data_IF_397614928463
#
_entry.id   IF_397614928463
#
_cell.length_a   1.000
_cell.length_b   1.000
_cell.length_c   1.000
_cell.angle_alpha   90.00
_cell.angle_beta   90.00
_cell.angle_gamma   90.00
#
_symmetry.space_group_name_H-M   'P 1'
#
loop_
_entity.id
_entity.type
_entity.pdbx_description
1 polymer ?
#
# COMPACT_ATOMS: atom_id res chain seq x y z
N UNK A 1 -6.38 -20.33 -2.99
CA UNK A 1 -5.99 -21.14 -1.79
C UNK A 1 -4.37 -21.75 -1.82
N UNK A 2 -4.13 -22.17 -3.11
CA UNK A 2 -2.51 -22.62 -3.18
C UNK A 2 -1.87 -21.96 -3.05
N UNK A 3 -1.87 -20.63 -3.62
CA UNK A 3 -0.76 -19.78 -3.21
C UNK A 3 -1.04 -19.45 -1.90
N UNK A 4 -2.25 -19.01 -1.16
CA UNK A 4 -2.40 -18.80 0.39
C UNK A 4 -1.28 -19.84 1.00
N UNK A 5 -1.89 -21.15 0.71
CA UNK A 5 -1.32 -22.36 1.34
C UNK A 5 0.34 -22.69 1.55
N UNK A 6 1.19 -22.33 0.45
CA UNK A 6 2.20 -22.15 -0.31
C UNK A 6 2.89 -20.58 0.52
N UNK A 7 2.33 -19.72 0.46
CA UNK A 7 3.00 -18.36 1.46
C UNK A 7 2.92 -18.87 3.54
N UNK A 8 1.77 -19.31 3.24
CA UNK A 8 1.54 -19.70 4.52
C UNK A 8 2.62 -20.92 5.23
N UNK A 9 2.90 -21.94 4.66
CA UNK A 9 3.87 -22.59 4.63
C UNK A 9 5.90 -22.35 5.04
N UNK A 10 6.05 -21.03 3.73
CA UNK A 10 7.03 -20.94 4.06
C UNK A 10 7.03 -19.57 5.18
N UNK A 11 6.03 -19.13 5.84
CA UNK A 11 6.19 -18.41 7.08
C UNK A 11 6.34 -19.28 7.87
N UNK A 12 5.61 -20.77 8.14
CA UNK A 12 5.43 -21.73 9.34
C UNK A 12 7.80 -21.76 9.33
N UNK A 13 8.24 -22.28 7.82
CA UNK A 13 9.41 -22.58 7.60
C UNK A 13 10.37 -21.37 8.40
N UNK A 14 10.00 -19.91 8.88
CA UNK A 14 10.54 -19.08 9.14
C UNK A 14 11.94 -18.53 8.01
N UNK A 15 11.21 -18.52 7.11
CA UNK A 15 11.47 -17.87 5.63
C UNK A 15 11.27 -16.15 5.74
N UNK A 16 9.84 -16.10 6.11
CA UNK A 16 9.14 -14.77 6.20
C UNK A 16 8.02 -14.65 7.50
N UNK A 17 8.17 -13.43 7.85
CA UNK A 17 6.50 -12.63 8.92
C UNK A 17 5.31 -12.38 8.46
N UNK A 18 5.65 -12.08 7.81
CA UNK A 18 4.49 -11.83 6.46
C UNK A 18 5.01 -11.76 4.86
N UNK A 19 3.93 -12.18 4.02
CA UNK A 19 3.65 -12.02 2.54
C UNK A 19 2.89 -11.15 1.86
N UNK A 20 3.10 -10.38 1.54
CA UNK A 20 1.97 -9.69 0.76
C UNK A 20 1.62 -10.54 -0.59
N UNK A 21 0.12 -10.67 -0.85
CA UNK A 21 -0.16 -11.65 -2.47
C UNK A 21 -1.13 -10.70 -2.80
N UNK A 22 -1.12 -10.58 -3.91
CA UNK A 22 -2.13 -9.82 -4.91
C UNK A 22 -2.95 -10.65 -5.77
N UNK A 23 -3.76 -10.33 -5.87
CA UNK A 23 -4.53 -10.76 -7.22
C UNK A 23 -5.43 -9.93 -8.41
N UNK A 24 -5.19 -10.10 -9.24
CA UNK A 24 -5.43 -9.43 -10.92
C UNK A 24 -6.46 -9.72 -11.23
N UNK A 25 -7.69 -8.44 -11.41
CA UNK A 25 -8.57 -8.56 -11.74
C UNK A 25 -8.56 -8.12 -13.70
N UNK A 26 -9.24 -8.80 -13.93
CA UNK A 26 -9.19 -7.88 -16.02
C UNK A 26 -10.18 -8.23 -16.46
N UNK A 27 -10.83 -6.88 -17.20
CA UNK A 27 -11.93 -7.11 -18.08
C UNK A 27 -11.33 -6.40 -19.36
N UNK A 28 -12.14 -7.46 -20.53
CA UNK A 28 -12.15 -6.69 -21.72
C UNK A 28 -13.22 -5.69 -22.34
N UNK A 29 -12.82 -4.75 -21.77
CA UNK A 29 -14.05 -3.91 -21.89
C UNK A 29 -13.04 -2.28 -22.37
N UNK A 30 -13.76 -1.38 -22.92
CA UNK A 30 -13.76 -0.04 -23.18
C UNK A 30 -13.98 0.70 -21.89
N UNK A 31 -12.98 1.58 -21.19
CA UNK A 31 -13.25 2.51 -20.03
C UNK A 31 -12.64 3.60 -20.58
N UNK A 32 -13.50 5.06 -20.46
CA UNK A 32 -12.83 6.35 -20.48
C UNK A 32 -12.39 6.46 -19.35
N UNK A 33 -10.61 6.82 -19.63
CA UNK A 33 -9.55 7.13 -18.51
C UNK A 33 -10.38 8.61 -17.46
N UNK A 34 -11.26 9.33 -18.16
CA UNK A 34 -11.43 10.67 -17.38
C UNK A 34 -12.62 10.32 -16.52
N UNK A 35 -13.77 9.41 -16.89
CA UNK A 35 -14.93 9.25 -16.05
C UNK A 35 -14.28 8.25 -15.33
N UNK A 36 -13.79 7.19 -15.66
CA UNK A 36 -13.20 6.35 -14.55
C UNK A 36 -12.47 7.23 -13.21
N UNK A 37 -11.78 8.24 -13.88
CA UNK A 37 -11.29 8.91 -12.94
C UNK A 37 -11.76 9.38 -11.69
N UNK A 38 -12.92 10.04 -12.21
CA UNK A 38 -14.28 11.21 -11.76
C UNK A 38 -14.95 10.42 -10.85
N UNK A 39 -15.12 9.06 -11.33
CA UNK A 39 -16.16 8.09 -10.49
C UNK A 39 -15.50 7.21 -9.27
N UNK A 40 -14.27 7.22 -9.47
CA UNK A 40 -13.40 6.63 -8.67
C UNK A 40 -13.18 7.51 -7.16
N UNK A 41 -12.79 9.25 -8.03
CA UNK A 41 -12.56 10.34 -7.05
C UNK A 41 -13.97 10.33 -6.26
N UNK A 42 -15.02 10.22 -6.95
CA UNK A 42 -16.04 10.10 -6.13
C UNK A 42 -16.49 9.04 -4.96
N UNK A 43 -16.53 8.22 -5.36
CA UNK A 43 -16.29 6.88 -4.69
C UNK A 43 -15.53 6.44 -3.24
N UNK A 44 -14.52 6.97 -3.77
CA UNK A 44 -13.44 6.57 -2.96
C UNK A 44 -11.66 7.81 -3.00
N UNK A 45 -12.38 8.87 -2.39
CA UNK A 45 -11.93 9.93 -2.27
C UNK A 45 -10.43 9.80 -1.49
N UNK A 46 -9.35 10.02 -2.03
CA UNK A 46 -7.73 9.68 -1.55
C UNK A 46 -7.18 10.53 -1.45
N UNK A 47 -6.17 11.21 -0.86
CA UNK A 47 -4.96 12.49 -0.60
C UNK A 47 -4.50 12.41 -1.45
N UNK A 48 -3.69 10.95 -2.46
CA UNK A 48 -2.72 10.94 -3.61
C UNK A 48 -3.82 10.09 -4.84
N UNK A 49 -4.71 10.81 -5.22
CA UNK A 49 -5.20 10.67 -5.89
C UNK A 49 -4.63 11.16 -7.60
N UNK A 50 -4.65 10.66 -8.80
CA UNK A 50 -4.16 10.93 -10.01
C UNK A 50 -4.76 10.29 -10.93
N UNK A 51 -4.35 10.98 -12.33
CA UNK A 51 -4.61 10.50 -13.62
C UNK A 51 -3.08 10.52 -14.85
N UNK A 52 -3.09 9.43 -14.83
CA UNK A 52 -1.79 9.70 -15.97
C UNK A 52 -2.03 9.10 -17.30
N UNK A 53 -2.00 9.98 -18.13
CA UNK A 53 -2.38 9.70 -19.71
C UNK A 53 -0.81 9.78 -20.35
N UNK A 54 -0.64 8.16 -20.92
CA UNK A 54 -0.09 7.83 -22.31
C UNK A 54 -0.45 8.00 -23.88
N UNK A 55 0.83 7.48 -24.63
CA UNK A 55 0.09 7.17 -25.65
C UNK A 55 -0.60 5.78 -25.67
N UNK A 56 0.11 4.97 -24.56
CA UNK A 56 -0.18 3.88 -24.88
C UNK A 56 -1.15 2.91 -23.89
N UNK A 57 -1.71 3.88 -23.44
CA UNK A 57 -2.58 3.41 -21.86
C UNK A 57 -2.80 4.43 -20.71
N UNK A 58 -3.32 4.48 -19.98
CA UNK A 58 -4.01 5.63 -18.80
C UNK A 58 -3.66 4.84 -17.52
N UNK A 59 -3.61 5.38 -16.34
CA UNK A 59 -3.41 4.93 -14.92
C UNK A 59 -4.21 5.71 -13.91
N UNK A 60 -5.57 4.87 -14.02
CA UNK A 60 -6.15 5.71 -12.94
C UNK A 60 -5.32 5.22 -11.52
N UNK A 61 -5.56 6.49 -10.41
CA UNK A 61 -5.52 6.10 -8.81
C UNK A 61 -6.58 6.64 -7.67
N UNK A 62 -6.80 6.46 -6.58
CA UNK A 62 -6.87 7.19 -4.97
C UNK A 62 -6.42 6.36 -4.28
N UNK A 63 -5.17 6.63 -4.65
CA UNK A 63 -4.28 5.88 -3.57
C UNK A 63 -4.43 6.45 -2.23
N UNK A 64 -4.02 6.10 -1.01
CA UNK A 64 -4.12 6.85 0.16
C UNK A 64 -3.12 6.69 1.10
N UNK A 65 -1.74 6.41 0.22
CA UNK A 65 -0.63 6.18 1.38
C UNK A 65 0.69 6.35 0.46
N UNK A 66 1.14 7.26 1.58
CA UNK A 66 2.29 8.16 0.86
C UNK A 66 3.69 7.16 1.14
N UNK A 67 4.08 6.83 0.55
CA UNK A 67 5.55 5.51 0.36
C UNK A 67 6.57 6.87 1.03
N UNK A 68 7.10 7.68 0.72
CA UNK A 68 8.12 9.08 0.18
C UNK A 68 7.64 10.26 0.15
N UNK A 69 7.72 11.10 1.22
CA UNK A 69 7.89 12.31 1.23
C UNK A 69 9.35 13.10 2.06
N UNK A 70 9.77 14.15 0.90
CA UNK A 70 11.17 14.62 1.42
C UNK A 70 10.75 15.98 1.43
N UNK A 71 11.40 16.85 2.66
CA UNK A 71 11.25 18.36 2.24
C UNK A 71 12.59 18.74 2.88
N UNK A 72 13.20 19.25 2.33
CA UNK A 72 14.78 19.57 2.68
C UNK A 72 15.43 18.24 2.96
N UNK A 73 15.98 18.54 4.44
CA UNK A 73 16.66 17.49 5.05
C UNK A 73 15.95 16.01 5.39
N UNK A 74 14.39 16.46 5.78
CA UNK A 74 13.31 15.29 6.66
C UNK A 74 12.87 14.60 5.22
N UNK A 75 13.60 13.10 5.61
CA UNK A 75 12.76 12.14 5.03
C UNK A 75 11.55 11.64 5.85
N UNK A 76 10.07 11.46 5.12
CA UNK A 76 8.97 11.11 6.21
C UNK A 76 8.38 9.75 4.95
N UNK A 77 7.81 8.57 6.01
CA UNK A 77 6.79 7.46 4.79
C UNK A 77 5.54 7.53 6.15
N UNK A 78 4.50 7.31 6.18
CA UNK A 78 3.10 7.56 6.64
C UNK A 78 2.43 5.66 5.71
N UNK A 79 3.12 5.06 6.69
CA UNK A 79 2.74 3.44 6.43
C UNK A 79 1.23 3.64 6.85
N UNK A 80 0.55 2.61 6.39
CA UNK A 80 -0.98 2.57 6.58
C UNK A 80 -1.24 0.39 6.81
N UNK A 81 -1.69 0.33 8.01
CA UNK A 81 -1.93 -1.33 8.42
C UNK A 81 -2.73 -1.02 8.93
N UNK A 82 -3.58 -2.40 8.60
CA UNK A 82 -4.93 -2.72 8.99
C UNK A 82 -5.75 -2.03 8.28
N UNK A 83 -7.05 -2.34 8.01
CA UNK A 83 -8.27 -2.24 7.59
C UNK A 83 -9.81 -2.53 7.65
N UNK A 84 -10.69 -1.46 7.86
CA UNK A 84 -11.88 -1.45 8.84
C UNK A 84 -13.14 -1.16 7.74
N UNK A 85 -14.04 -2.01 7.77
CA UNK A 85 -15.24 -1.61 6.71
C UNK A 85 -15.91 -0.43 7.90
N UNK A 86 -16.09 0.69 6.94
CA UNK A 86 -16.93 1.63 7.64
C UNK A 86 -18.77 1.28 7.45
N UNK A 87 -19.21 1.07 8.16
CA UNK A 87 -20.72 1.12 8.11
C UNK A 87 -21.46 2.03 8.72
N UNK A 88 -22.69 2.55 7.82
CA UNK A 88 -23.55 3.99 7.88
C UNK A 88 -24.20 3.93 9.33
N UNK A 89 -24.64 2.63 10.05
CA UNK A 89 -24.86 2.93 11.60
C UNK A 89 -24.48 2.64 12.97
N UNK A 90 -22.91 2.94 12.61
CA UNK A 90 -21.98 2.01 13.90
C UNK A 90 -21.57 3.51 14.15
N UNK A 91 -21.16 2.99 15.71
CA UNK A 91 -20.81 4.26 16.77
C UNK A 91 -19.22 4.21 16.23
N UNK A 92 -18.97 5.53 15.27
CA UNK A 92 -17.09 5.54 15.46
C UNK A 92 -16.50 5.36 15.89
N UNK A 93 -16.72 5.89 17.65
CA UNK A 93 -15.33 5.95 18.36
C UNK A 93 -16.03 4.58 18.91
N UNK A 94 -16.91 3.69 19.36
CA UNK A 94 -16.66 2.17 19.82
C UNK A 94 -16.04 1.46 18.60
N UNK A 95 -16.09 1.71 17.21
CA UNK A 95 -15.20 1.08 16.24
C UNK A 95 -13.64 1.08 16.50
N UNK A 96 -14.02 2.51 16.44
CA UNK A 96 -11.72 2.97 16.42
C UNK A 96 -11.37 2.21 17.54
N UNK A 97 -12.18 2.49 18.62
CA UNK A 97 -11.60 1.85 20.15
C UNK A 97 -11.41 0.17 20.14
N UNK A 98 -12.44 -0.74 19.12
CA UNK A 98 -11.78 -2.12 18.78
C UNK A 98 -10.66 -2.17 17.76
N UNK A 99 -10.79 -1.63 17.21
CA UNK A 99 -9.68 -1.64 16.13
C UNK A 99 -8.53 -1.07 16.90
N UNK A 100 -8.47 -0.15 17.51
CA UNK A 100 -7.42 -0.08 18.23
C UNK A 100 -6.50 -0.98 19.45
N UNK A 101 -7.47 -1.68 19.92
CA UNK A 101 -7.15 -2.73 20.93
C UNK A 101 -7.54 -4.36 20.23
N UNK A 102 -7.21 -4.17 18.45
CA UNK A 102 -7.38 -5.81 17.79
C UNK A 102 -5.88 -6.44 18.10
N UNK A 103 -5.72 -7.48 18.47
CA UNK A 103 -4.05 -7.92 18.60
C UNK A 103 -4.05 -8.23 17.31
N UNK A 104 -4.65 -8.86 16.63
CA UNK A 104 -3.77 -8.79 15.54
C UNK A 104 -3.40 -7.82 14.28
N UNK A 105 -4.26 -6.67 14.22
CA UNK A 105 -4.24 -5.49 13.55
C UNK A 105 -2.98 -4.65 14.13
N UNK A 106 -2.62 -4.60 15.59
CA UNK A 106 -2.04 -3.85 16.15
C UNK A 106 -0.55 -4.37 15.89
N UNK A 107 -0.97 -5.95 16.07
CA UNK A 107 0.79 -6.99 15.75
C UNK A 107 1.44 -6.28 14.23
N UNK A 108 0.37 -6.42 13.45
CA UNK A 108 0.99 -6.27 11.63
C UNK A 108 0.94 -5.00 11.60
N UNK A 109 0.71 -3.83 12.38
CA UNK A 109 0.99 -2.08 11.83
C UNK A 109 2.14 -2.25 12.66
N UNK A 110 2.48 -2.79 14.14
CA UNK A 110 3.74 -2.57 14.78
C UNK A 110 5.11 -2.77 14.09
N UNK A 111 5.05 -4.60 13.43
CA UNK A 111 5.79 -5.29 12.18
C UNK A 111 6.48 -3.97 10.80
N UNK A 112 4.73 -3.35 10.36
CA UNK A 112 5.24 -2.88 9.27
C UNK A 112 5.97 -1.68 9.95
N UNK A 113 5.38 -0.95 10.82
CA UNK A 113 6.24 0.22 11.73
C UNK A 113 7.72 0.13 11.44
N UNK A 114 7.98 -1.28 12.83
CA UNK A 114 9.46 -1.36 12.25
C UNK A 114 9.63 -1.83 11.11
N UNK A 115 9.74 -2.00 9.92
CA UNK A 115 10.12 -2.35 8.69
C UNK A 115 10.42 -0.77 8.19
N UNK A 116 9.47 -0.13 7.96
CA UNK A 116 9.75 1.13 7.57
C UNK A 116 10.58 2.01 8.20
N UNK A 117 10.43 1.78 9.66
CA UNK A 117 11.81 2.51 10.47
C UNK A 117 13.04 1.56 10.39
N UNK A 118 12.99 0.79 9.73
CA UNK A 118 14.64 0.08 9.26
C UNK A 118 15.00 0.58 8.02
N UNK A 119 14.09 1.09 7.01
CA UNK A 119 14.24 1.49 6.31
C UNK A 119 14.81 2.77 5.82
N UNK A 120 14.11 3.45 6.55
CA UNK A 120 14.64 5.69 6.82
C UNK A 120 16.38 4.78 7.71
N UNK A 121 16.44 4.21 8.59
CA UNK A 121 17.98 3.83 9.21
C UNK A 121 18.98 4.06 8.35
N UNK A 122 19.16 3.30 7.11
CA UNK A 122 19.43 2.61 6.30
C UNK A 122 20.17 4.32 5.49
N UNK A 123 19.02 5.28 4.80
CA UNK A 123 19.82 6.53 4.55
C UNK A 123 19.30 7.68 5.35
N UNK A 124 18.97 7.81 6.54
CA UNK A 124 18.97 8.92 7.65
C UNK A 124 19.67 8.79 8.62
N UNK A 125 20.46 9.72 9.13
CA UNK A 125 21.52 10.22 10.37
C UNK A 125 21.62 9.06 11.43
N UNK A 126 21.79 8.69 12.02
CA UNK A 126 21.48 7.96 13.28
C UNK A 126 21.09 8.59 14.55
N UNK A 127 19.64 8.22 15.12
CA UNK A 127 19.15 8.50 16.06
C UNK A 127 18.54 9.60 15.74
N UNK A 128 18.00 10.00 14.43
CA UNK A 128 17.39 11.24 14.22
C UNK A 128 15.56 10.52 13.89
N UNK A 129 16.04 9.18 13.34
CA UNK A 129 14.65 8.07 13.26
C UNK A 129 13.88 7.91 14.04
N UNK A 130 12.52 8.48 14.10
CA UNK A 130 11.14 8.50 14.85
C UNK A 130 9.91 8.24 14.52
N UNK A 131 9.07 7.82 15.70
CA UNK A 131 7.53 7.94 15.11
C UNK A 131 6.84 9.73 15.90
N UNK A 132 6.26 10.56 14.64
CA UNK A 132 6.38 11.48 15.01
C UNK A 132 4.14 11.23 15.39
N UNK A 133 3.76 10.45 14.94
CA UNK A 133 2.44 9.65 15.17
C UNK A 133 2.08 8.03 14.89
N UNK A 134 1.87 7.82 16.17
CA UNK A 134 1.84 6.30 16.17
C UNK A 134 0.41 5.70 16.37
N UNK A 135 0.07 4.94 15.25
CA UNK A 135 -1.94 4.18 15.23
C UNK A 135 -2.62 4.88 15.37
N UNK A 136 -2.79 6.30 14.81
CA UNK A 136 -3.73 6.94 14.55
C UNK A 136 -4.85 6.48 13.44
N UNK A 137 -6.25 6.63 13.96
CA UNK A 137 -7.19 5.98 13.17
C UNK A 137 -7.65 7.53 12.12
N UNK A 138 -7.10 6.99 11.16
CA UNK A 138 -7.63 7.77 9.49
C UNK A 138 -9.04 7.03 9.27
N UNK A 139 -10.21 8.27 9.13
CA UNK A 139 -11.43 7.65 8.59
C UNK A 139 -11.77 8.13 6.94
N UNK A 140 -11.79 7.29 6.04
CA UNK A 140 -12.00 7.40 4.91
C UNK A 140 -13.35 7.09 4.80
N UNK A 141 -14.17 7.97 2.98
CA UNK A 141 -16.01 7.23 2.80
C UNK A 141 -16.04 5.71 3.30
N UNK A 142 -15.57 4.60 3.10
CA UNK A 142 -15.79 3.41 3.14
C UNK A 142 -15.11 2.98 4.00
N UNK A 143 -14.00 3.10 4.55
CA UNK A 143 -12.62 2.47 5.78
C UNK A 143 -12.59 3.37 6.85
N UNK A 144 -11.31 2.62 7.68
CA UNK A 144 -11.04 3.01 8.54
C UNK A 144 -9.96 2.46 8.64
N UNK A 145 -8.33 3.31 8.57
CA UNK A 145 -7.42 2.84 8.61
C UNK A 145 -6.78 2.80 9.67
N UNK A 146 -5.24 2.18 10.26
CA UNK A 146 -4.38 2.52 11.11
C UNK A 146 -3.54 3.12 10.30
N UNK A 147 -2.40 4.24 11.07
CA UNK A 147 -1.83 5.20 10.14
C UNK A 147 -0.63 5.32 11.04
N UNK A 148 0.69 5.36 10.86
CA UNK A 148 1.66 5.98 11.54
C UNK A 148 1.95 6.89 10.68
N UNK A 149 3.35 7.63 11.32
CA UNK A 149 3.86 8.48 10.39
C UNK A 149 5.39 8.89 11.30
N UNK A 150 6.37 8.15 10.47
CA UNK A 150 7.92 7.90 10.53
C UNK A 150 8.73 8.85 9.70
N UNK A 151 9.48 9.52 10.79
CA UNK A 151 10.60 10.54 9.73
C UNK A 151 12.07 10.10 10.33
N UNK A 152 12.97 10.70 9.77
CA UNK A 152 14.23 11.30 9.75
C UNK A 152 15.23 12.00 9.08
N UNK A 153 16.19 12.69 9.77
CA UNK A 153 16.83 13.55 8.69
C UNK A 153 18.26 12.42 7.87
N UNK A 154 17.52 13.01 7.09
CA UNK A 154 18.83 12.87 5.91
C UNK A 154 20.60 12.71 6.23
N UNK A 155 21.28 11.67 5.63
CA UNK A 155 22.70 12.11 5.91
C UNK A 155 23.24 12.90 4.78
N UNK A 156 24.22 13.19 5.13
CA UNK A 156 25.04 14.64 3.95
C UNK A 156 25.22 13.84 3.19
N UNK A 157 24.81 14.41 1.68
CA UNK A 157 25.24 14.04 0.60
C UNK A 157 24.86 12.55 0.03
N UNK A 158 23.76 12.33 0.75
CA UNK A 158 22.61 11.24 -0.17
C UNK A 158 22.20 11.32 -1.60
N UNK A 159 22.17 10.49 -2.19
CA UNK A 159 21.39 10.35 -3.41
C UNK A 159 20.61 10.41 -3.86
N UNK A 160 19.51 10.58 -4.59
CA UNK A 160 18.43 10.45 -4.74
C UNK A 160 18.06 9.19 -5.13
N UNK A 161 18.88 7.97 -6.03
CA UNK A 161 19.01 6.72 -5.82
C UNK A 161 18.89 5.89 -4.66
N UNK A 162 19.55 6.44 -3.80
CA UNK A 162 19.96 5.33 -2.48
C UNK A 162 18.47 6.07 -1.54
N UNK A 163 17.96 7.29 -1.52
CA UNK A 163 16.68 7.17 -1.19
C UNK A 163 15.49 5.88 -1.64
N UNK A 164 15.57 6.12 -2.79
CA UNK A 164 14.40 4.99 -4.15
C UNK A 164 15.15 4.10 -3.63
N UNK A 165 15.92 3.35 -3.62
CA UNK A 165 16.79 2.43 -3.47
C UNK A 165 16.52 1.61 -1.91
N UNK A 166 16.44 2.16 -0.76
CA UNK A 166 15.91 2.29 0.39
C UNK A 166 14.50 2.07 0.87
N UNK A 167 13.81 2.74 0.22
CA UNK A 167 12.30 2.90 0.40
C UNK A 167 11.61 1.93 -0.33
N UNK A 168 11.78 1.76 -1.44
CA UNK A 168 11.07 1.28 -2.81
C UNK A 168 11.64 -0.57 -3.00
N UNK A 169 10.99 -1.44 -2.71
CA UNK A 169 8.95 -0.71 -2.63
C UNK A 169 8.92 -1.42 -1.13
N UNK A 170 7.58 -0.22 -1.25
CA UNK A 170 7.55 -0.05 0.28
C UNK A 170 7.61 -1.62 0.98
N UNK A 171 7.19 -1.16 2.08
CA UNK A 171 7.10 -2.53 3.38
C UNK A 171 5.85 -2.82 3.48
N UNK A 172 4.63 -1.92 2.98
CA UNK A 172 3.53 -2.49 3.39
C UNK A 172 2.40 -3.49 2.01
N UNK A 173 3.81 -3.22 1.66
CA UNK A 173 2.82 -3.78 0.17
C UNK A 173 4.01 -4.98 -0.21
N UNK A 174 5.31 -5.42 0.17
CA UNK A 174 5.76 -6.76 0.26
C UNK A 174 6.17 -7.27 1.03
N UNK A 175 6.60 -7.23 2.37
CA UNK A 175 6.19 -8.33 3.75
C UNK A 175 7.75 -7.86 4.44
N UNK A 176 8.00 -9.01 5.39
CA UNK A 176 9.63 -8.62 6.11
C UNK A 176 10.04 -10.12 6.10
N UNK A 177 10.78 -10.68 5.97
CA UNK A 177 11.94 -9.55 5.45
C UNK A 177 11.99 -9.32 4.25
N UNK A 178 12.07 -7.82 3.87
CA UNK A 178 11.61 -7.34 2.77
C UNK A 178 12.51 -8.06 1.19
N UNK A 179 13.21 -8.26 1.08
CA UNK A 179 14.14 -9.28 0.09
C UNK A 179 13.15 -10.68 0.11
N UNK A 180 13.60 -11.57 0.97
CA UNK A 180 12.95 -12.37 1.10
C UNK A 180 11.76 -12.95 0.35
N UNK A 181 10.61 -11.71 1.05
CA UNK A 181 9.66 -11.61 0.10
C UNK A 181 9.37 -11.29 -0.95
N UNK A 182 10.12 -10.17 -1.32
CA UNK A 182 9.79 -10.30 -2.93
C UNK A 182 10.39 -11.62 -3.70
N UNK A 183 11.43 -12.58 -3.44
CA UNK A 183 11.45 -13.45 -4.38
C UNK A 183 10.10 -14.79 -3.99
N UNK A 184 9.70 -14.61 -2.60
CA UNK A 184 8.26 -15.22 -2.34
C UNK A 184 7.05 -15.07 -3.18
N UNK A 185 7.06 -13.58 -3.62
CA UNK A 185 5.90 -12.89 -4.99
C UNK A 185 6.08 -13.47 -5.83
N UNK A 186 7.36 -13.07 -6.31
CA UNK A 186 7.89 -13.44 -7.38
C UNK A 186 7.53 -14.94 -8.20
N UNK A 187 7.95 -16.02 -6.66
CA UNK A 187 7.29 -17.17 -7.06
C UNK A 187 6.14 -17.50 -6.88
N UNK A 188 5.05 -17.12 -6.19
CA UNK A 188 4.03 -17.34 -6.14
C UNK A 188 2.71 -16.67 -7.30
N UNK A 189 3.08 -15.02 -7.29
CA UNK A 189 2.08 -14.66 -8.19
C UNK A 189 2.15 -14.85 -9.60
N UNK A 190 1.02 -15.33 -10.42
CA UNK A 190 1.28 -16.17 -11.24
C UNK A 190 0.96 -14.81 -12.79
N UNK A 191 1.05 -13.38 -12.22
CA UNK A 191 0.77 -12.40 -12.95
C UNK A 191 2.32 -11.49 -12.15
N UNK A 192 3.12 -10.73 -13.71
CA UNK A 192 3.79 -9.44 -12.92
C UNK A 192 2.63 -8.50 -12.59
N UNK A 193 3.09 -8.06 -11.42
CA UNK A 193 1.96 -6.87 -11.00
C UNK A 193 2.13 -5.29 -11.86
N UNK A 194 3.32 -4.96 -12.69
CA UNK A 194 3.68 -4.16 -13.87
C UNK A 194 3.63 -2.46 -12.70
N UNK A 195 2.75 -1.35 -12.97
CA UNK A 195 2.65 -0.04 -11.90
C UNK A 195 2.15 -0.71 -10.37
N UNK A 196 1.29 -1.60 -10.71
CA UNK A 196 0.55 -1.95 -9.24
C UNK A 196 1.60 -2.30 -7.86
N UNK A 197 2.05 -1.76 -6.66
CA UNK A 197 2.81 -1.41 -6.01
C UNK A 197 4.21 -0.93 -6.24
N UNK A 198 4.12 0.16 -7.20
CA UNK A 198 5.06 0.89 -7.92
C UNK A 198 4.67 2.10 -7.07
N UNK A 199 5.65 3.48 -7.47
CA UNK A 199 5.35 4.83 -6.57
C UNK A 199 4.92 5.41 -7.69
N UNK A 200 4.52 7.07 -7.99
CA UNK A 200 4.30 7.91 -8.87
C UNK A 200 4.30 9.35 -7.67
N UNK A 201 4.16 10.38 -8.61
CA UNK A 201 4.40 11.77 -7.79
C UNK A 201 5.42 12.55 -8.61
N UNK A 202 6.04 13.22 -7.53
CA UNK A 202 6.77 14.34 -8.11
C UNK A 202 7.57 14.53 -7.27
N UNK A 203 9.13 15.28 -8.52
CA UNK A 203 10.15 15.63 -7.69
C UNK A 203 10.48 16.99 -8.03
N UNK A 204 10.50 17.80 -7.36
CA UNK A 204 10.62 19.44 -7.24
C UNK A 204 12.14 19.73 -7.56
N UNK A 205 12.23 20.96 -8.48
CA UNK A 205 13.40 21.10 -8.61
C UNK A 205 14.44 21.88 -7.26
N UNK A 206 13.53 22.04 -6.19
CA UNK A 206 14.22 22.16 -5.28
C UNK A 206 14.75 20.73 -4.16
N UNK A 207 14.44 19.63 -4.81
CA UNK A 207 14.81 18.77 -4.08
C UNK A 207 13.80 17.58 -3.33
N UNK A 208 12.91 18.66 -3.05
CA UNK A 208 11.52 17.20 -2.96
C UNK A 208 11.33 16.69 -3.13
N UNK A 209 10.48 15.75 -2.72
CA UNK A 209 9.89 14.82 -3.37
C UNK A 209 8.81 14.10 -2.35
N UNK A 210 7.66 13.51 -3.27
CA UNK A 210 6.65 13.22 -2.74
C UNK A 210 6.34 12.05 -3.90
N UNK A 211 6.20 11.01 -3.24
CA UNK A 211 5.44 9.64 -4.16
C UNK A 211 4.81 8.98 -3.35
N UNK A 212 3.30 8.95 -4.05
CA UNK A 212 2.98 7.71 -3.53
C UNK A 212 2.81 6.46 -3.68
N UNK A 213 1.71 5.43 -3.16
CA UNK A 213 2.06 4.38 -3.94
C UNK A 213 1.03 3.63 -4.49
N UNK A 214 1.36 3.12 -5.87
CA UNK A 214 0.41 2.33 -6.78
C UNK A 214 -0.75 1.73 -6.39
N UNK A 215 -1.60 2.02 -5.47
CA UNK A 215 -2.64 0.58 -5.13
C UNK A 215 -4.19 1.71 -5.19
N UNK A 216 -5.28 1.11 -5.38
CA UNK A 216 -6.45 1.22 -5.47
C UNK A 216 -6.58 2.41 -6.79
N UNK A 217 -5.87 1.20 -7.61
CA UNK A 217 -5.77 2.01 -8.99
C UNK A 217 -6.06 1.28 -10.28
N UNK A 218 -6.87 1.25 -11.65
CA UNK A 218 -6.85 0.75 -12.39
C UNK A 218 -5.65 1.05 -13.58
N UNK A 219 -5.00 0.22 -14.65
CA UNK A 219 -4.60 0.03 -15.78
C UNK A 219 -5.42 0.03 -16.81
N UNK A 220 -5.29 1.18 -17.75
CA UNK A 220 -6.83 1.16 -18.33
C UNK A 220 -6.02 0.99 -20.05
N UNK A 221 -5.64 -0.07 -21.01
CA UNK A 221 -5.47 0.11 -22.60
C UNK A 221 -6.82 0.58 -23.44
N UNK A 222 -6.91 0.27 -24.74
CA UNK A 222 -7.75 0.62 -25.69
C UNK A 222 -9.26 -0.31 -25.88
N UNK A 223 -8.87 -1.62 -25.32
CA UNK A 223 -9.50 -2.86 -25.29
C UNK A 223 -9.62 -3.78 -23.75
N UNK A 224 -9.03 -3.16 -22.61
CA UNK A 224 -8.91 -4.05 -21.97
C UNK A 224 -8.45 -3.26 -20.54
N UNK A 225 -8.86 -3.41 -19.58
CA UNK A 225 -8.80 -3.22 -18.44
C UNK A 225 -8.22 -3.97 -17.40
N UNK A 226 -7.54 -3.29 -16.09
CA UNK A 226 -6.87 -4.34 -14.81
C UNK A 226 -6.84 -3.49 -13.70
N UNK A 227 -7.24 -4.07 -12.21
CA UNK A 227 -6.97 -3.69 -11.21
C UNK A 227 -6.28 -5.08 -10.63
N UNK A 228 -4.97 -4.65 -9.50
CA UNK A 228 -4.95 -5.37 -8.37
C UNK A 228 -5.22 -4.89 -6.59
N UNK A 229 -5.41 -6.10 -6.48
CA UNK A 229 -5.35 -5.69 -4.86
C UNK A 229 -4.61 -6.73 -4.04
N UNK A 230 -4.27 -6.69 -3.03
CA UNK A 230 -3.85 -7.73 -2.32
C UNK A 230 -3.59 -7.63 -0.59
N UNK A 231 -3.50 -8.73 0.29
CA UNK A 231 -3.58 -9.08 1.69
C UNK A 231 -2.02 -9.37 2.36
N UNK A 232 -1.81 -8.68 3.50
CA UNK A 232 -0.74 -9.53 4.20
C UNK A 232 -1.21 -10.79 4.43
N UNK A 233 -0.12 -12.00 3.96
CA UNK A 233 -0.41 -13.51 4.93
C UNK A 233 0.78 -13.21 5.88
N UNK A 234 0.26 -13.51 7.32
CA UNK A 234 0.77 -14.07 8.04
C UNK A 234 0.68 -15.14 8.94
N UNK A 235 0.97 -15.97 9.63
CA UNK A 235 0.84 -17.22 10.09
C UNK A 235 -0.21 -16.93 10.65
N UNK A 236 -0.76 -16.35 11.12
CA UNK A 236 -2.69 -16.19 12.11
C UNK A 236 -3.93 -16.22 11.21
N UNK A 237 -3.71 -16.44 9.48
CA UNK A 237 -4.08 -15.54 8.57
C UNK A 237 -5.14 -16.75 8.04
N UNK A 238 -6.64 -16.69 7.81
CA UNK A 238 -7.48 -17.29 7.43
C UNK A 238 -7.59 -16.83 5.35
N UNK A 239 -7.66 -18.11 4.71
CA UNK A 239 -7.39 -17.52 3.25
C UNK A 239 -8.99 -17.21 3.07
N UNK A 240 -10.04 -17.55 3.78
CA UNK A 240 -11.36 -17.18 3.50
C UNK A 240 -11.41 -15.72 3.71
N UNK A 241 -11.23 -15.32 4.76
CA UNK A 241 -10.40 -13.84 5.45
C UNK A 241 -9.77 -12.77 4.59
N UNK A 242 -8.77 -13.03 4.30
CA UNK A 242 -7.74 -12.70 3.39
C UNK A 242 -8.50 -12.13 1.75
N UNK A 243 -9.35 -13.53 1.43
CA UNK A 243 -10.10 -13.13 0.08
C UNK A 243 -10.57 -11.89 0.11
N UNK A 244 -11.74 -12.20 1.04
CA UNK A 244 -12.56 -10.99 1.11
C UNK A 244 -12.06 -9.64 1.38
N UNK A 245 -11.16 -9.45 2.36
CA UNK A 245 -10.27 -8.07 2.07
C UNK A 245 -10.10 -7.56 0.93
N UNK A 246 -8.84 -8.44 0.30
CA UNK A 246 -9.16 -8.39 -1.18
C UNK A 246 -9.63 -8.07 -2.15
N UNK A 247 -11.18 -8.29 -2.00
CA UNK A 247 -11.98 -7.93 -3.02
C UNK A 247 -13.07 -6.64 -2.42
N UNK A 248 -12.89 -6.76 -1.04
CA UNK A 248 -13.04 -5.33 -0.64
C UNK A 248 -12.47 -4.18 -1.13
N UNK A 249 -10.97 -4.56 -0.93
CA UNK A 249 -9.85 -3.05 -1.69
C UNK A 249 -10.18 -3.18 -2.91
N UNK A 250 -10.36 -3.79 -4.07
CA UNK A 250 -11.04 -3.78 -5.23
C UNK A 250 -12.40 -3.22 -5.51
N UNK A 251 -13.37 -3.20 -4.97
CA UNK A 251 -14.85 -3.02 -4.96
C UNK A 251 -14.79 -1.88 -5.99
N UNK A 252 -14.30 -0.68 -5.47
CA UNK A 252 -14.44 0.20 -5.93
C UNK A 252 -14.56 0.71 -7.83
N UNK A 253 -13.18 -0.01 -7.64
CA UNK A 253 -12.53 -0.37 -8.84
C UNK A 253 -13.24 -1.42 -9.92
N UNK A 254 -13.47 -2.32 -9.45
CA UNK A 254 -14.63 -3.17 -10.41
C UNK A 254 -16.08 -2.84 -10.29
N UNK A 255 -16.49 -1.70 -9.53
CA UNK A 255 -18.05 -0.85 -9.65
C UNK A 255 -17.59 -0.25 -10.92
N UNK A 256 -16.38 0.41 -11.41
CA UNK A 256 -16.19 1.52 -12.22
C UNK A 256 -16.75 0.39 -13.45
N UNK A 257 -16.74 -0.80 -14.08
CA UNK A 257 -16.95 -1.58 -14.97
C UNK A 257 -18.66 -1.87 -15.22
N UNK A 258 -19.40 -1.21 -13.89
CA UNK A 258 -21.07 -1.99 -14.28
C UNK A 258 -21.44 -0.56 -14.68
#
# INVERSE_FOLDING_TARGET
>A
EKIFDAARVSILDGESYQIKISQRYEAGVRVNPLIAFDKLCLANPAPEAFLLQTKSFSLVSCSPEIVIEKNKDVLLTRPIGGTYERKKKEDTNSVIECFLNDPKEVAEHNMLVDLERNDLSSVCKPGTVRLTRFREVETYAHLHHLVSTIEGKLKDQIHLSEILSAMLPGGSITGCPKIRTMEWIDKLEPCFRGPYTGSFGLLSDNGDISLNLIIRSMLIFDDCCYTQSGGGIVVDSNAGYEYKENNLKARALLELLS
#
